data_IF_932633618737
#
_entry.id   IF_932633618737
#
_cell.length_a   1.000
_cell.length_b   1.000
_cell.length_c   1.000
_cell.angle_alpha   90.00
_cell.angle_beta   90.00
_cell.angle_gamma   90.00
#
_symmetry.space_group_name_H-M   'P 1'
#
loop_
_entity.id
_entity.type
_entity.pdbx_description
1 polymer ?
#
# COMPACT_ATOMS: atom_id res chain seq x y z
N UNK A 1 -14.66 22.29 7.32
CA UNK A 1 -13.27 22.43 7.17
C UNK A 1 -12.50 21.60 6.98
N UNK A 2 -12.41 20.23 7.50
CA UNK A 2 -11.52 18.97 7.41
C UNK A 2 -11.49 18.42 5.86
N UNK A 3 -12.67 18.45 5.60
CA UNK A 3 -13.10 17.66 3.83
C UNK A 3 -11.65 18.87 3.45
N UNK A 4 -11.98 19.91 2.92
CA UNK A 4 -11.18 20.49 1.95
C UNK A 4 -9.34 20.60 2.22
N UNK A 5 -9.14 20.30 3.39
CA UNK A 5 -7.49 19.97 3.64
C UNK A 5 -7.79 18.23 3.04
N UNK A 6 -8.14 17.17 3.15
CA UNK A 6 -8.63 16.30 3.09
C UNK A 6 -8.55 15.94 1.28
N UNK A 7 -9.27 16.84 0.30
CA UNK A 7 -9.22 16.70 -1.10
C UNK A 7 -7.42 17.23 -1.28
N UNK A 8 -6.86 18.08 -0.86
CA UNK A 8 -5.31 18.09 -1.02
C UNK A 8 -4.92 16.92 -1.37
N UNK A 9 -5.05 15.74 -0.78
CA UNK A 9 -4.17 14.38 -1.04
C UNK A 9 -4.80 13.56 -2.15
N UNK A 10 -6.11 13.95 -2.93
CA UNK A 10 -6.50 13.34 -4.17
C UNK A 10 -5.70 13.24 -4.90
N UNK A 11 -5.47 13.84 -5.50
CA UNK A 11 -3.99 13.86 -6.73
C UNK A 11 -3.13 12.95 -6.26
N UNK A 12 -2.75 13.37 -4.76
CA UNK A 12 -1.53 12.05 -4.77
C UNK A 12 -1.74 10.38 -4.73
N UNK A 13 -3.17 10.51 -4.26
CA UNK A 13 -4.00 9.49 -4.04
C UNK A 13 -3.93 8.88 -5.63
N UNK A 14 -4.62 9.44 -6.39
CA UNK A 14 -4.92 9.13 -8.02
C UNK A 14 -3.09 9.06 -8.32
N UNK A 15 -2.37 9.59 -8.04
CA UNK A 15 -0.73 9.33 -8.58
C UNK A 15 -0.32 8.09 -8.30
N UNK A 16 -0.48 7.90 -6.78
CA UNK A 16 -0.62 6.16 -6.72
C UNK A 16 -1.25 5.25 -6.56
N UNK A 17 -2.29 5.58 -7.43
CA UNK A 17 -3.24 4.18 -7.65
C UNK A 17 -3.10 4.37 -9.23
N UNK A 18 -2.68 5.24 -9.95
CA UNK A 18 -2.66 4.80 -11.40
C UNK A 18 -1.21 4.56 -11.50
N UNK A 19 0.08 4.65 -10.79
CA UNK A 19 1.16 3.92 -11.02
C UNK A 19 0.87 2.36 -10.75
N UNK A 20 0.54 1.93 -9.50
CA UNK A 20 -0.13 0.58 -9.32
C UNK A 20 -0.43 -0.39 -10.63
N UNK A 21 -1.77 0.59 -10.94
CA UNK A 21 -2.25 0.17 -12.35
C UNK A 21 -1.29 0.27 -13.72
N UNK A 22 -0.68 1.02 -13.67
CA UNK A 22 -0.29 0.60 -15.00
C UNK A 22 1.43 -0.15 -15.25
N UNK A 23 1.86 0.14 -13.55
CA UNK A 23 2.83 -1.18 -13.43
C UNK A 23 2.13 -2.22 -13.82
N UNK A 24 1.23 -2.75 -13.22
CA UNK A 24 0.96 -4.47 -13.49
C UNK A 24 0.40 -3.98 -14.88
N UNK A 25 -0.79 -3.40 -15.79
CA UNK A 25 -1.37 -3.27 -16.91
C UNK A 25 0.15 -3.38 -17.82
N UNK A 26 1.12 -2.84 -17.53
CA UNK A 26 2.43 -3.12 -18.45
C UNK A 26 2.72 -4.33 -18.36
N UNK A 27 3.19 -4.97 -16.75
CA UNK A 27 3.16 -6.12 -17.27
C UNK A 27 2.97 -7.22 -18.28
N UNK A 28 1.74 -6.72 -17.86
CA UNK A 28 0.76 -7.69 -18.81
C UNK A 28 1.06 -7.63 -20.42
N UNK A 29 1.27 -6.86 -20.51
CA UNK A 29 0.79 -6.29 -21.85
C UNK A 29 2.06 -6.62 -23.04
N UNK A 30 3.21 -6.37 -21.87
CA UNK A 30 4.84 -6.02 -22.46
C UNK A 30 5.19 -5.19 -22.83
N UNK A 31 4.05 -4.07 -22.09
CA UNK A 31 4.26 -2.69 -22.74
C UNK A 31 5.43 -1.68 -21.52
N UNK A 32 6.77 -1.46 -22.45
CA UNK A 32 7.45 -0.86 -21.98
C UNK A 32 7.51 0.57 -21.98
N UNK A 33 6.39 1.43 -22.51
CA UNK A 33 6.42 2.67 -22.60
C UNK A 33 5.51 3.17 -21.36
N UNK A 34 4.46 2.00 -21.11
CA UNK A 34 3.41 1.90 -19.86
C UNK A 34 4.26 2.07 -18.82
N UNK A 35 5.16 1.31 -18.75
CA UNK A 35 6.28 0.99 -17.40
C UNK A 35 7.02 2.35 -17.08
N UNK A 36 7.62 3.15 -18.53
CA UNK A 36 8.15 4.64 -17.94
C UNK A 36 7.09 5.71 -17.81
N UNK A 37 6.12 5.38 -17.72
CA UNK A 37 5.24 6.14 -17.81
C UNK A 37 4.49 6.01 -16.09
N UNK A 38 4.68 5.02 -15.64
CA UNK A 38 4.38 4.57 -14.08
C UNK A 38 5.52 5.28 -13.41
N UNK A 39 7.02 5.31 -13.92
CA UNK A 39 7.64 5.46 -13.41
C UNK A 39 7.85 7.08 -13.45
N UNK A 40 7.20 7.77 -14.31
CA UNK A 40 7.56 8.90 -14.39
C UNK A 40 6.31 9.67 -13.05
N UNK A 41 5.17 8.69 -13.70
CA UNK A 41 4.39 8.97 -11.71
C UNK A 41 4.81 9.29 -10.47
N UNK A 42 5.74 7.80 -10.18
CA UNK A 42 6.45 7.70 -8.72
C UNK A 42 7.46 9.02 -8.21
N UNK A 43 8.19 9.67 -9.58
CA UNK A 43 8.89 11.13 -9.44
C UNK A 43 7.90 12.23 -8.84
N UNK A 44 6.54 11.77 -9.32
CA UNK A 44 5.80 12.81 -9.31
C UNK A 44 4.94 12.64 -7.99
N UNK A 45 5.37 11.30 -7.54
CA UNK A 45 4.64 11.26 -5.80
C UNK A 45 5.35 11.92 -5.28
N UNK A 46 6.98 11.23 -5.80
CA UNK A 46 7.96 11.81 -4.66
C UNK A 46 8.32 13.14 -4.22
N UNK A 47 7.86 14.37 -5.76
CA UNK A 47 8.10 15.74 -5.70
C UNK A 47 6.76 16.05 -4.88
N UNK A 48 5.40 15.90 -5.08
CA UNK A 48 4.12 16.34 -4.50
C UNK A 48 4.32 15.93 -2.87
N UNK A 49 5.02 14.80 -2.29
CA UNK A 49 4.99 14.26 -0.82
C UNK A 49 5.30 15.65 0.01
N UNK A 50 7.15 16.14 -0.38
CA UNK A 50 6.95 17.21 -0.01
C UNK A 50 6.29 18.42 0.07
N UNK A 51 6.02 18.71 -0.88
CA UNK A 51 5.07 20.18 -0.91
C UNK A 51 3.66 19.88 -0.21
N UNK A 52 3.23 18.25 0.01
CA UNK A 52 1.81 18.14 0.38
C UNK A 52 1.79 18.38 1.95
N UNK A 53 2.93 17.65 2.62
CA UNK A 53 3.40 17.72 4.04
C UNK A 53 3.83 19.12 4.59
N UNK A 54 4.32 19.99 3.73
CA UNK A 54 4.70 21.56 4.42
C UNK A 54 3.18 22.12 4.38
N UNK A 55 2.47 21.77 3.33
CA UNK A 55 1.41 22.63 3.12
C UNK A 55 0.50 21.94 4.61
N UNK A 56 -0.09 20.85 5.27
CA UNK A 56 -0.35 20.34 5.88
C UNK A 56 -0.06 20.60 7.03
N UNK A 57 0.80 20.69 7.13
CA UNK A 57 1.52 21.26 8.55
C UNK A 57 1.48 22.67 8.28
N UNK A 58 1.36 23.46 7.52
CA UNK A 58 0.96 24.77 7.73
C UNK A 58 -0.84 25.27 8.22
N UNK A 59 -1.47 23.90 8.20
CA UNK A 59 -2.83 24.17 7.98
C UNK A 59 -3.29 23.89 9.78
N UNK A 60 -4.42 24.13 9.88
CA UNK A 60 -4.81 23.62 11.38
C UNK A 60 -4.67 22.60 11.78
N UNK A 61 -4.30 22.39 13.19
CA UNK A 61 -3.96 21.24 14.00
C UNK A 61 -5.52 20.42 13.83
N UNK A 62 -6.74 21.04 13.62
CA UNK A 62 -7.69 19.36 13.64
C UNK A 62 -7.50 18.74 12.80
N UNK A 63 -6.38 18.96 11.66
CA UNK A 63 -5.68 18.01 10.54
C UNK A 63 -4.61 16.66 10.90
N UNK A 64 -4.33 16.59 12.64
CA UNK A 64 -3.47 15.99 12.70
C UNK A 64 -2.94 14.39 12.28
N UNK A 65 -4.07 13.41 11.81
CA UNK A 65 -3.88 12.50 11.15
C UNK A 65 -3.96 12.26 9.59
N UNK A 66 -3.98 13.57 9.41
CA UNK A 66 -3.93 14.16 7.59
C UNK A 66 -2.89 14.24 6.96
N UNK A 67 -1.55 14.78 8.01
CA UNK A 67 -0.24 15.65 7.83
C UNK A 67 0.60 14.21 7.74
N UNK A 68 0.15 12.53 7.78
CA UNK A 68 1.77 11.82 7.90
C UNK A 68 0.90 11.18 6.40
N UNK A 69 -0.15 11.14 6.07
CA UNK A 69 -0.23 10.39 4.66
C UNK A 69 0.23 11.25 3.43
N UNK A 70 1.16 11.86 3.04
CA UNK A 70 1.86 11.88 1.79
C UNK A 70 3.04 11.61 2.03
N UNK A 71 3.63 10.97 3.83
CA UNK A 71 4.66 10.28 3.74
C UNK A 71 4.36 8.76 3.82
N UNK A 72 2.76 8.42 3.63
CA UNK A 72 2.91 6.80 3.58
C UNK A 72 2.69 6.45 1.92
N UNK A 73 2.24 7.70 1.34
CA UNK A 73 1.47 7.47 0.19
C UNK A 73 3.23 7.52 -1.05
N UNK A 74 4.12 8.25 -0.53
CA UNK A 74 5.47 8.49 -1.22
C UNK A 74 5.71 7.02 -1.01
N UNK A 75 5.76 6.15 0.51
CA UNK A 75 6.25 5.01 0.17
C UNK A 75 5.71 3.72 -0.52
N UNK A 76 4.48 4.16 -0.41
CA UNK A 76 3.84 2.95 -1.82
C UNK A 76 4.02 3.20 -3.07
N UNK A 77 4.57 5.07 -3.68
CA UNK A 77 4.70 4.55 -4.44
C UNK A 77 6.31 4.30 -4.51
N UNK A 78 7.07 4.40 -3.42
CA UNK A 78 8.72 3.63 -3.27
C UNK A 78 8.60 2.02 -3.61
N UNK A 79 7.70 1.51 -2.68
CA UNK A 79 7.69 0.09 -3.19
C UNK A 79 6.82 -0.41 -4.63
N UNK A 80 6.06 0.46 -5.26
CA UNK A 80 5.70 0.14 -6.72
C UNK A 80 6.89 0.31 -7.10
N UNK A 81 7.71 1.26 -6.80
CA UNK A 81 9.14 1.36 -7.89
C UNK A 81 9.43 0.33 -7.65
N UNK A 82 9.75 -0.63 -6.70
CA UNK A 82 10.15 -1.86 -6.27
C UNK A 82 9.60 -2.73 -7.42
N UNK A 83 8.14 -2.86 -7.84
CA UNK A 83 7.75 -3.53 -8.52
C UNK A 83 7.75 -3.59 -9.83
N UNK A 84 8.59 -2.14 -10.51
CA UNK A 84 8.95 -1.69 -11.98
C UNK A 84 10.19 -2.27 -11.86
N UNK A 85 11.26 -1.91 -10.98
CA UNK A 85 12.55 -2.71 -10.86
C UNK A 85 12.66 -4.15 -11.54
N UNK A 86 11.86 -5.30 -10.35
CA UNK A 86 11.91 -6.32 -10.74
C UNK A 86 11.05 -6.57 -11.96
N UNK A 87 10.22 -5.77 -12.53
CA UNK A 87 9.68 -6.18 -14.34
C UNK A 87 11.07 -6.22 -15.25
N UNK A 88 11.65 -5.01 -14.67
CA UNK A 88 12.16 -4.30 -15.88
C UNK A 88 13.41 -5.67 -16.21
N UNK A 89 14.07 -6.38 -14.54
CA UNK A 89 14.94 -6.90 -14.64
C UNK A 89 14.20 -8.66 -15.14
N UNK A 90 12.92 -8.70 -14.92
CA UNK A 90 12.62 -10.40 -15.66
C UNK A 90 12.63 -10.06 -17.11
N UNK A 91 11.97 -9.07 -17.33
CA UNK A 91 12.04 -8.88 -19.21
C UNK A 91 13.49 -8.65 -19.81
N UNK A 92 14.53 -8.11 -19.29
CA UNK A 92 15.96 -8.32 -19.62
C UNK A 92 16.24 -9.54 -19.64
N UNK A 93 15.98 -10.35 -18.50
CA UNK A 93 16.29 -12.08 -18.37
C UNK A 93 15.81 -12.23 -19.28
N UNK A 94 14.49 -12.30 -19.77
CA UNK A 94 13.81 -13.23 -20.46
C UNK A 94 12.97 -14.37 -19.71
N UNK A 95 13.07 -13.89 -17.99
CA UNK A 95 12.31 -14.50 -17.13
C UNK A 95 10.89 -14.57 -17.19
N UNK A 96 9.94 -15.74 -16.79
CA UNK A 96 8.68 -15.49 -16.58
C UNK A 96 8.41 -16.38 -15.19
N UNK A 97 6.98 -15.68 -15.06
CA UNK A 97 6.33 -16.94 -14.01
C UNK A 97 5.43 -18.25 -14.66
N UNK A 98 5.65 -18.86 -13.43
CA UNK A 98 4.69 -19.97 -14.05
C UNK A 98 3.02 -19.47 -13.86
N UNK A 99 2.08 -20.48 -14.94
CA UNK A 99 0.21 -19.76 -14.68
C UNK A 99 0.24 -19.69 -13.26
N UNK A 100 0.48 -20.67 -12.70
CA UNK A 100 0.40 -20.37 -11.19
C UNK A 100 0.91 -19.09 -10.44
N UNK A 101 1.77 -19.02 -10.59
CA UNK A 101 2.83 -17.43 -9.79
C UNK A 101 1.91 -16.48 -10.27
N UNK A 102 1.68 -16.30 -11.95
CA UNK A 102 1.24 -15.33 -12.34
C UNK A 102 -0.10 -14.47 -11.73
N UNK A 103 -1.16 -15.76 -11.21
CA UNK A 103 -2.17 -16.05 -10.92
C UNK A 103 -2.57 -15.40 -9.54
N UNK A 104 -1.11 -15.59 -8.58
CA UNK A 104 -0.89 -15.56 -7.18
C UNK A 104 -0.81 -14.06 -7.47
N UNK A 105 0.06 -13.64 -8.16
CA UNK A 105 0.42 -12.14 -8.07
C UNK A 105 -0.76 -10.98 -8.64
N UNK A 106 -1.92 -12.15 -9.53
CA UNK A 106 -2.58 -10.99 -9.99
C UNK A 106 -3.96 -10.83 -8.56
N UNK A 107 -3.94 -11.83 -8.31
CA UNK A 107 -4.68 -12.04 -6.79
C UNK A 107 -4.26 -10.70 -5.47
N UNK A 108 -2.55 -10.57 -5.78
CA UNK A 108 -2.19 -9.73 -4.75
C UNK A 108 -2.02 -8.25 -4.75
N UNK A 109 -2.41 -7.64 -6.21
CA UNK A 109 -2.60 -6.96 -6.84
C UNK A 109 -3.81 -6.12 -7.45
N UNK A 110 -4.55 -7.13 -7.31
CA UNK A 110 -5.98 -6.55 -7.17
C UNK A 110 -6.53 -6.18 -5.94
N UNK A 111 -5.75 -6.92 -4.72
CA UNK A 111 -6.39 -6.63 -3.22
C UNK A 111 -5.74 -5.77 -3.09
N UNK A 112 -4.58 -5.39 -3.37
CA UNK A 112 -3.29 -4.09 -3.07
C UNK A 112 -4.28 -2.63 -3.34
N UNK A 113 -4.36 -2.87 -5.22
CA UNK A 113 -5.19 -1.73 -5.34
C UNK A 113 -6.80 -1.17 -4.82
N UNK A 114 -7.21 -2.49 -4.49
CA UNK A 114 -8.76 -2.12 -3.41
C UNK A 114 -8.21 -1.72 -2.03
N UNK A 115 -7.08 -2.01 -1.18
CA UNK A 115 -7.21 -1.79 0.19
C UNK A 115 -6.30 -0.15 0.06
N UNK A 116 -6.13 0.36 -1.23
CA UNK A 116 -5.26 1.65 -1.13
C UNK A 116 -6.59 2.59 -1.78
N UNK A 117 -7.45 2.29 -2.58
CA UNK A 117 -8.50 2.96 -3.20
C UNK A 117 -9.67 3.12 -1.54
N UNK A 118 -9.51 2.32 -1.06
CA UNK A 118 -10.08 2.33 0.22
C UNK A 118 -9.32 3.04 1.51
N UNK A 119 -8.16 3.32 1.29
CA UNK A 119 -7.24 4.07 2.23
C UNK A 119 -7.68 6.05 1.55
N UNK A 120 -8.10 6.22 0.32
CA UNK A 120 -8.14 7.02 -0.20
C UNK A 120 -9.46 7.59 0.60
N UNK A 121 -10.35 6.66 0.42
CA UNK A 121 -11.88 6.87 0.65
C UNK A 121 -12.44 6.82 2.40
N UNK A 122 -11.23 6.45 3.29
CA UNK A 122 -11.11 6.76 4.21
C UNK A 122 -10.66 8.78 4.77
N UNK A 123 -9.44 8.88 3.76
CA UNK A 123 -9.10 10.42 3.92
C UNK A 123 -9.69 11.21 3.84
N UNK A 124 -11.67 11.09 2.91
CA UNK A 124 -12.48 11.65 2.56
C UNK A 124 -13.30 11.65 3.41
N UNK A 125 -13.58 10.34 4.33
CA UNK A 125 -14.92 9.92 4.75
C UNK A 125 -14.58 9.77 6.34
N UNK A 126 -13.52 8.96 6.46
CA UNK A 126 -13.28 8.88 7.83
C UNK A 126 -14.32 8.44 8.89
N UNK A 127 -14.76 7.16 7.54
CA UNK A 127 -15.67 5.97 8.16
C UNK A 127 -15.01 4.91 8.63
N UNK A 128 -16.21 4.66 9.77
CA UNK A 128 -15.08 3.67 11.45
C UNK A 128 -15.60 2.31 10.45
N UNK A 129 -16.15 2.61 9.38
CA UNK A 129 -16.77 0.41 9.48
C UNK A 129 -15.90 0.30 8.36
N UNK A 130 -15.69 1.35 7.48
CA UNK A 130 -14.33 1.07 6.44
C UNK A 130 -12.89 1.06 6.92
N UNK A 131 -12.85 1.68 8.07
CA UNK A 131 -11.66 1.32 8.36
C UNK A 131 -11.01 0.40 9.25
N UNK A 132 -11.95 -0.57 10.15
CA UNK A 132 -12.22 -1.90 10.47
C UNK A 132 -11.82 -2.59 9.44
N UNK A 133 -12.30 -2.06 8.37
CA UNK A 133 -12.39 -3.51 7.06
C UNK A 133 -11.19 -3.75 6.62
N UNK A 134 -10.21 -2.31 6.31
CA UNK A 134 -8.79 -1.98 5.84
C UNK A 134 -8.15 -2.82 6.29
N UNK A 135 -8.11 -2.53 8.04
CA UNK A 135 -7.55 -3.41 9.27
C UNK A 135 -7.69 -5.00 9.03
N UNK A 136 -8.71 -5.53 8.97
CA UNK A 136 -8.85 -7.04 8.69
C UNK A 136 -8.77 -7.37 7.27
N UNK A 137 -8.89 -6.88 6.21
CA UNK A 137 -8.05 -7.35 4.87
C UNK A 137 -7.21 -7.04 5.07
N UNK A 138 -6.38 -6.21 5.49
CA UNK A 138 -4.87 -5.84 5.04
C UNK A 138 -4.37 -7.16 6.03
N UNK A 139 -4.52 -7.65 7.05
CA UNK A 139 -4.19 -9.10 7.76
C UNK A 139 -4.70 -9.91 6.88
N UNK A 140 -5.54 -10.44 6.32
CA UNK A 140 -6.03 -11.29 5.43
C UNK A 140 -5.05 -11.71 4.19
N UNK A 141 -4.69 -10.20 3.59
CA UNK A 141 -3.76 -9.88 2.74
C UNK A 141 -2.38 -10.87 3.35
N UNK A 142 -2.05 -10.38 4.84
CA UNK A 142 -0.67 -10.82 4.94
C UNK A 142 -0.72 -12.27 5.00
N UNK A 143 -1.59 -12.93 5.38
CA UNK A 143 -1.94 -14.28 5.26
C UNK A 143 -2.00 -14.56 3.74
N UNK A 144 -2.28 -14.27 2.79
CA UNK A 144 -2.86 -14.89 1.50
C UNK A 144 -1.01 -15.09 0.98
N UNK A 145 -0.49 -13.95 1.31
CA UNK A 145 1.06 -13.96 0.60
C UNK A 145 2.05 -14.50 1.21
N UNK A 146 1.91 -14.52 2.68
CA UNK A 146 2.51 -15.48 3.32
C UNK A 146 2.52 -16.85 2.90
N UNK A 147 1.39 -17.99 2.53
CA UNK A 147 0.90 -19.18 1.96
C UNK A 147 1.27 -18.94 0.70
N UNK A 148 1.41 -17.71 -0.42
CA UNK A 148 2.09 -17.93 -1.43
C UNK A 148 3.03 -17.91 -1.72
N UNK A 149 3.99 -17.37 -0.94
CA UNK A 149 5.44 -17.43 -0.86
C UNK A 149 5.72 -18.61 -0.36
N UNK A 150 5.33 -19.95 0.89
CA UNK A 150 5.59 -20.98 1.03
C UNK A 150 5.15 -22.08 -0.17
N UNK A 151 3.87 -21.57 -0.73
CA UNK A 151 3.24 -22.70 -2.07
C UNK A 151 4.74 -22.27 -3.16
N UNK A 152 5.24 -21.19 -3.18
CA UNK A 152 6.27 -20.92 -4.09
C UNK A 152 7.32 -21.84 -3.74
N UNK A 153 8.13 -21.40 -2.43
CA UNK A 153 8.83 -22.31 -2.19
C UNK A 153 9.32 -24.20 -2.45
N UNK A 154 7.91 -24.61 -1.99
CA UNK A 154 7.14 -26.02 -2.35
C UNK A 154 7.46 -26.31 -3.63
N UNK A 155 7.22 -25.02 -4.83
CA UNK A 155 7.63 -25.09 -6.06
C UNK A 155 9.01 -25.33 -6.31
N UNK A 156 9.98 -24.66 -6.21
CA UNK A 156 11.21 -24.59 -6.03
C UNK A 156 12.18 -25.93 -5.81
N UNK A 157 11.75 -26.59 -4.76
CA UNK A 157 12.21 -27.66 -3.90
C UNK A 157 11.47 -28.81 -4.84
N UNK A 158 10.32 -28.96 -5.68
CA UNK A 158 9.69 -29.82 -6.40
C UNK A 158 10.29 -29.53 -7.81
N UNK A 159 11.55 -28.34 -8.20
CA UNK A 159 11.73 -28.33 -9.46
C UNK A 159 10.46 -27.69 -10.71
N UNK A 160 9.48 -27.15 -9.75
CA UNK A 160 8.17 -26.80 -10.86
C UNK A 160 8.77 -25.10 -11.47
N UNK A 161 9.43 -24.53 -10.08
CA UNK A 161 10.11 -23.12 -10.40
C UNK A 161 11.37 -22.97 -10.82
N UNK A 162 11.62 -21.88 -11.22
CA UNK A 162 12.94 -21.37 -11.77
C UNK A 162 13.54 -21.09 -10.91
N UNK A 163 14.75 -21.23 -10.07
CA UNK A 163 15.25 -20.48 -9.01
C UNK A 163 15.96 -19.01 -9.62
N UNK A 164 15.71 -19.16 -10.87
CA UNK A 164 15.87 -17.43 -12.11
C UNK A 164 14.56 -16.35 -11.67
N UNK A 165 13.42 -17.01 -11.59
CA UNK A 165 12.17 -16.63 -11.34
C UNK A 165 11.93 -16.34 -9.76
N UNK A 166 12.25 -16.25 -8.81
CA UNK A 166 11.96 -16.83 -7.58
C UNK A 166 12.35 -15.73 -7.17
N UNK A 167 13.67 -14.81 -6.95
CA UNK A 167 14.02 -13.71 -6.23
C UNK A 167 13.00 -12.60 -6.60
N UNK A 168 12.77 -12.43 -8.08
CA UNK A 168 11.80 -11.46 -8.44
C UNK A 168 10.19 -11.67 -7.64
N UNK A 169 10.06 -12.94 -7.81
CA UNK A 169 8.51 -13.44 -7.18
C UNK A 169 8.27 -13.28 -5.90
N UNK A 170 9.17 -13.40 -4.91
CA UNK A 170 9.18 -12.95 -3.68
C UNK A 170 9.37 -11.55 -3.16
N UNK A 171 10.25 -10.52 -4.22
CA UNK A 171 10.70 -9.36 -4.45
C UNK A 171 9.28 -8.79 -4.41
N UNK A 172 8.52 -9.05 -5.64
CA UNK A 172 7.10 -8.58 -5.75
C UNK A 172 6.29 -8.73 -4.46
N UNK A 173 5.56 -9.94 -4.53
CA UNK A 173 5.07 -10.12 -2.71
C UNK A 173 5.54 -9.02 -1.58
N UNK A 174 7.09 -9.18 -1.14
CA UNK A 174 6.96 -8.02 -0.05
C UNK A 174 6.90 -6.88 -0.88
N UNK A 175 7.08 -6.33 -1.82
CA UNK A 175 6.92 -4.98 -2.29
C UNK A 175 5.06 -4.40 -2.21
N UNK A 176 4.20 -5.75 -2.57
CA UNK A 176 2.73 -5.46 -2.51
C UNK A 176 2.55 -5.42 -0.87
N UNK A 177 2.85 -6.19 0.10
CA UNK A 177 3.31 -6.65 1.07
C UNK A 177 3.13 -4.42 1.92
N UNK A 178 4.18 -4.41 1.99
CA UNK A 178 4.66 -2.85 1.76
C UNK A 178 3.30 -1.49 0.96
N UNK A 179 3.00 -1.90 -0.06
CA UNK A 179 1.79 -1.07 -0.60
C UNK A 179 0.97 -1.40 0.82
N UNK A 180 0.02 -2.79 0.86
CA UNK A 180 -1.05 -2.65 2.00
C UNK A 180 -0.63 -2.25 3.27
N UNK A 181 0.83 -2.36 3.55
CA UNK A 181 1.21 -2.20 5.18
C UNK A 181 0.91 -0.70 4.91
N UNK A 182 1.28 0.49 4.04
CA UNK A 182 0.74 1.75 3.85
C UNK A 182 -0.71 2.18 3.99
N UNK A 183 -1.16 1.24 2.83
CA UNK A 183 -2.68 2.00 3.27
C UNK A 183 -3.19 2.02 4.44
N UNK A 184 -3.29 0.25 5.23
CA UNK A 184 -3.35 0.17 6.82
C UNK A 184 -3.28 0.72 7.70
N UNK A 185 -1.45 2.20 7.07
CA UNK A 185 -1.53 2.50 8.00
C UNK A 185 -2.07 4.33 8.00
N UNK A 186 -2.68 4.26 7.02
CA UNK A 186 -3.45 5.53 6.58
C UNK A 186 -5.07 5.51 7.30
N UNK A 187 -5.59 4.34 7.10
CA UNK A 187 -6.49 3.80 8.15
C UNK A 187 -6.57 4.11 9.57
N UNK A 188 -5.43 3.12 10.01
CA UNK A 188 -5.47 3.56 11.31
C UNK A 188 -5.08 4.75 12.61
N UNK A 189 -4.65 5.82 11.32
CA UNK A 189 -4.66 7.14 11.16
C UNK A 189 -5.83 8.01 11.40
N UNK A 190 -6.76 7.67 10.73
CA UNK A 190 -7.88 8.44 10.38
C UNK A 190 -9.42 7.84 11.19
N UNK A 191 -8.78 6.98 12.20
CA UNK A 191 -9.90 6.56 13.40
C UNK A 191 -9.38 6.15 14.40
N UNK A 192 -9.02 6.63 15.48
CA UNK A 192 -8.11 5.97 16.31
C UNK A 192 -8.98 5.23 16.78
N UNK A 193 -8.61 4.05 18.24
CA UNK A 193 -8.98 2.51 18.29
C UNK A 193 -9.60 3.25 19.53
N UNK A 194 -10.97 2.53 19.88
CA UNK A 194 -12.15 3.23 20.85
C UNK A 194 -10.98 3.40 22.28
N UNK A 195 -11.57 4.56 23.02
CA UNK A 195 -10.87 4.62 24.25
C UNK A 195 -10.76 3.64 24.54
N UNK A 196 -10.34 2.80 26.05
CA UNK A 196 -10.61 1.61 27.08
C UNK A 196 -11.55 1.98 27.86
N UNK A 197 -12.21 1.33 28.18
CA UNK A 197 -13.45 1.53 29.04
C UNK A 197 -13.06 2.85 30.70
N UNK A 198 -13.35 3.58 30.52
CA UNK A 198 -12.71 4.85 31.68
C UNK A 198 -12.05 3.93 32.95
N UNK A 199 -11.14 4.02 33.26
CA UNK A 199 -10.81 3.82 34.96
C UNK A 199 -11.30 4.26 35.58
N UNK A 200 -12.73 3.67 36.60
CA UNK A 200 -13.12 4.69 37.44
C UNK A 200 -12.61 5.31 38.62
N UNK A 201 -12.92 6.31 38.72
CA UNK A 201 -11.69 7.67 39.93
C UNK A 201 -11.72 6.43 41.43
N UNK A 202 -10.01 6.66 41.95
CA UNK A 202 -9.87 5.89 42.51
C UNK A 202 -10.50 6.42 44.00
N UNK A 203 -11.09 6.11 44.91
CA UNK A 203 -11.98 6.64 45.99
C UNK A 203 -10.69 7.63 46.28
N UNK A 204 -10.84 8.73 46.71
CA UNK A 204 -9.90 9.66 47.70
C UNK A 204 -9.91 9.08 49.37
N UNK A 205 -8.11 8.66 49.40
CA UNK A 205 -7.89 8.42 50.53
C UNK A 205 -8.18 9.76 51.65
N UNK A 206 -8.67 9.51 52.31
CA UNK A 206 -9.08 10.59 53.41
C UNK A 206 -8.13 10.41 54.37
N UNK A 207 -7.54 11.06 54.32
CA UNK A 207 -6.47 11.46 55.58
C UNK A 207 -6.86 11.49 56.90
N UNK A 208 -7.18 11.01 57.73
CA UNK A 208 -7.33 11.31 59.37
C UNK A 208 -6.03 11.16 59.99
#
# INVERSE_FOLDING_TARGET
MTTATAEQLLPMFQDALEMLALTWASYRRHDAAGLELAAAIGRSVHKREKDLTERLLASDPSGAGLTFIPAHLERVGDATEGLIRCLRTMWSEGTVFTERGTREINQLMDKASELLECARDLALTRNRVLAQHVELESMRFHEMASDFARAHEERLIEGVCLPKASSAYLAMVDYLREVVRHARRIGARMVPPPQPPGRSPEPARQQA
#
